data_IF_745236853961
#
_entry.id   IF_745236853961
#
_cell.length_a   1.000
_cell.length_b   1.000
_cell.length_c   1.000
_cell.angle_alpha   90.00
_cell.angle_beta   90.00
_cell.angle_gamma   90.00
#
_symmetry.space_group_name_H-M   'P 1'
#
loop_
_entity.id
_entity.type
_entity.pdbx_description
1 polymer ?
#
# COMPACT_ATOMS: atom_id res chain seq x y z
N UNK A 1 33.38 -37.95 9.80
CA UNK A 1 31.71 -38.18 9.85
C UNK A 1 31.51 -37.99 8.18
N UNK A 2 31.34 -39.95 8.24
CA UNK A 2 31.05 -40.04 6.58
C UNK A 2 30.26 -38.97 5.72
N UNK A 3 29.69 -39.64 4.73
CA UNK A 3 28.66 -38.39 3.90
C UNK A 3 27.63 -39.07 4.01
N UNK A 4 27.38 -40.51 4.47
CA UNK A 4 26.25 -41.30 4.71
C UNK A 4 25.87 -40.86 6.33
N UNK A 5 26.60 -40.54 7.60
CA UNK A 5 26.18 -40.42 8.46
C UNK A 5 26.06 -38.81 8.44
N UNK A 6 26.19 -37.97 7.87
CA UNK A 6 25.68 -36.55 7.56
C UNK A 6 23.97 -36.17 7.09
N UNK A 7 23.96 -36.89 6.03
CA UNK A 7 22.94 -37.44 5.23
C UNK A 7 21.20 -37.90 6.49
N UNK A 8 22.02 -38.72 6.92
CA UNK A 8 21.19 -39.50 8.13
C UNK A 8 20.83 -38.47 9.15
N UNK A 9 21.42 -37.83 9.49
CA UNK A 9 21.42 -36.84 10.79
C UNK A 9 20.84 -35.94 10.06
N UNK A 10 21.08 -35.46 9.10
CA UNK A 10 19.93 -34.17 8.39
C UNK A 10 18.36 -34.78 8.36
N UNK A 11 18.40 -36.23 7.96
CA UNK A 11 16.85 -36.61 7.73
C UNK A 11 16.59 -36.55 9.30
N UNK A 12 17.05 -37.14 10.72
CA UNK A 12 16.35 -37.45 11.65
C UNK A 12 16.14 -35.51 11.81
N UNK A 13 16.66 -34.73 12.14
CA UNK A 13 17.00 -33.13 12.16
C UNK A 13 15.59 -32.85 11.63
N UNK A 14 15.71 -32.87 10.17
CA UNK A 14 14.37 -32.67 9.30
C UNK A 14 12.86 -33.28 10.16
N UNK A 15 12.68 -34.46 10.39
CA UNK A 15 11.89 -35.48 11.12
C UNK A 15 11.58 -34.93 12.19
N UNK A 16 12.47 -34.34 13.17
CA UNK A 16 12.10 -33.90 14.40
C UNK A 16 11.38 -32.19 14.53
N UNK A 17 12.32 -31.60 13.28
CA UNK A 17 11.46 -30.12 13.02
C UNK A 17 10.25 -30.40 12.23
N UNK A 18 9.97 -31.37 11.55
CA UNK A 18 8.38 -31.69 10.80
C UNK A 18 7.46 -31.80 12.29
N UNK A 19 7.78 -32.67 12.97
CA UNK A 19 7.14 -33.34 13.81
C UNK A 19 6.77 -31.91 15.26
N UNK A 20 7.76 -31.60 15.50
CA UNK A 20 7.53 -30.35 16.64
C UNK A 20 6.64 -29.00 15.61
N UNK A 21 7.17 -29.36 14.10
CA UNK A 21 5.45 -28.16 13.60
C UNK A 21 4.22 -28.47 13.83
N UNK A 22 3.95 -30.10 12.88
CA UNK A 22 2.66 -30.77 13.69
C UNK A 22 2.30 -30.61 15.11
N UNK A 23 3.20 -30.73 16.35
CA UNK A 23 2.72 -30.54 17.97
C UNK A 23 2.52 -28.88 17.81
N UNK A 24 3.18 -28.44 17.43
CA UNK A 24 2.71 -26.72 17.61
C UNK A 24 1.77 -26.12 16.81
N UNK A 25 1.46 -26.75 15.46
CA UNK A 25 0.70 -25.75 14.66
C UNK A 25 -0.69 -25.63 15.10
N UNK A 26 -1.25 -25.92 15.98
CA UNK A 26 -2.51 -25.47 16.69
C UNK A 26 -2.31 -24.20 16.97
N UNK A 27 -1.37 -24.20 17.98
CA UNK A 27 -0.78 -22.76 19.07
C UNK A 27 -0.43 -21.69 17.97
N UNK A 28 0.24 -21.73 17.02
CA UNK A 28 0.80 -21.41 15.86
C UNK A 28 -0.50 -20.73 15.27
N UNK A 29 -1.36 -21.44 14.41
CA UNK A 29 -2.93 -21.34 14.22
C UNK A 29 -3.62 -20.15 14.76
N UNK A 30 -3.74 -20.92 15.96
CA UNK A 30 -4.52 -19.65 17.23
C UNK A 30 -3.60 -18.48 17.51
N UNK A 31 -2.40 -18.42 17.30
CA UNK A 31 -2.12 -16.96 17.43
C UNK A 31 -1.85 -16.09 16.22
N UNK A 32 -1.89 -16.74 15.48
CA UNK A 32 -2.40 -15.87 13.91
C UNK A 32 -3.44 -15.44 13.70
N UNK A 33 -4.51 -16.28 14.05
CA UNK A 33 -5.62 -16.30 13.95
C UNK A 33 -6.37 -14.97 14.85
N UNK A 34 -5.61 -15.16 16.41
CA UNK A 34 -5.85 -14.26 17.08
C UNK A 34 -5.12 -12.68 16.32
N UNK A 35 -4.10 -12.48 16.29
CA UNK A 35 -3.33 -11.35 15.83
C UNK A 35 -3.88 -10.45 14.70
N UNK A 36 -4.28 -11.63 13.60
CA UNK A 36 -4.83 -11.56 12.38
C UNK A 36 -6.43 -10.63 12.78
N UNK A 37 -7.25 -10.83 13.50
CA UNK A 37 -8.57 -11.00 13.99
C UNK A 37 -8.49 -9.24 14.58
N UNK A 38 -7.33 -9.10 15.43
CA UNK A 38 -7.57 -7.65 16.16
C UNK A 38 -7.18 -6.97 15.04
N UNK A 39 -5.86 -7.66 14.09
CA UNK A 39 -5.93 -6.17 13.08
C UNK A 39 -6.80 -5.81 12.12
N UNK A 40 -7.70 -6.71 11.41
CA UNK A 40 -8.73 -6.86 10.91
C UNK A 40 -9.68 -5.42 11.65
N UNK A 41 -10.07 -5.25 12.88
CA UNK A 41 -10.74 -5.04 13.69
C UNK A 41 -10.31 -3.33 13.47
N UNK A 42 -9.37 -3.72 13.77
CA UNK A 42 -8.26 -1.75 13.45
C UNK A 42 -8.24 -1.15 12.23
N UNK A 43 -8.51 -2.38 11.09
CA UNK A 43 -8.94 -1.69 9.91
C UNK A 43 -10.05 -1.39 9.24
N UNK A 44 -10.87 -1.91 10.13
CA UNK A 44 -12.40 -1.42 9.97
C UNK A 44 -12.44 -0.43 10.55
N UNK A 45 -12.12 0.23 11.98
CA UNK A 45 -12.26 1.43 12.89
C UNK A 45 -11.23 2.62 11.89
N UNK A 46 -10.54 1.97 11.24
CA UNK A 46 -9.56 2.76 10.16
C UNK A 46 -10.24 3.35 9.34
N UNK A 47 -11.36 2.12 8.50
CA UNK A 47 -11.84 2.87 7.29
C UNK A 47 -13.34 3.76 8.03
N UNK A 48 -13.72 3.35 9.11
CA UNK A 48 -15.10 3.90 9.75
C UNK A 48 -14.50 5.67 9.89
N UNK A 49 -13.11 5.43 10.48
CA UNK A 49 -12.33 6.52 11.24
C UNK A 49 -12.17 7.54 9.62
N UNK A 50 -11.66 6.73 8.19
CA UNK A 50 -11.86 7.81 7.01
C UNK A 50 -12.99 8.31 6.72
N UNK A 51 -14.20 7.49 6.66
CA UNK A 51 -15.73 8.02 5.96
C UNK A 51 -16.06 8.46 6.80
N UNK A 52 -15.67 9.29 7.91
CA UNK A 52 -16.23 10.10 8.79
C UNK A 52 -15.65 11.52 8.72
N UNK A 53 -13.99 11.35 8.61
CA UNK A 53 -13.23 12.58 7.98
C UNK A 53 -13.29 12.86 6.57
N UNK A 54 -13.93 12.24 5.68
CA UNK A 54 -14.37 12.24 4.68
C UNK A 54 -15.45 12.54 4.10
N UNK A 55 -16.65 12.65 5.48
CA UNK A 55 -18.05 12.67 5.20
C UNK A 55 -19.08 12.22 4.14
N UNK A 56 -18.44 10.93 3.51
CA UNK A 56 -18.95 10.11 2.87
C UNK A 56 -20.02 9.01 2.86
N UNK A 57 -20.54 8.55 1.95
CA UNK A 57 -21.86 7.39 2.32
C UNK A 57 -21.06 6.25 1.88
N UNK A 58 -22.05 5.58 1.94
CA UNK A 58 -21.72 3.53 1.40
C UNK A 58 -21.76 3.50 0.07
N UNK A 59 -22.75 4.41 -0.52
CA UNK A 59 -23.21 4.71 -1.83
C UNK A 59 -21.43 5.10 -2.92
N UNK A 60 -21.19 6.68 -2.26
CA UNK A 60 -19.96 7.33 -2.66
C UNK A 60 -18.77 6.36 -2.38
N UNK A 61 -18.34 5.71 -1.61
CA UNK A 61 -17.36 4.93 -1.52
C UNK A 61 -17.60 3.81 -2.20
N UNK A 62 -18.99 2.78 -3.00
CA UNK A 62 -18.53 2.24 -3.23
C UNK A 62 -18.69 2.43 -5.30
N UNK A 63 -18.90 3.99 -5.50
CA UNK A 63 -18.68 4.53 -6.52
C UNK A 63 -17.23 4.75 -6.44
N UNK A 64 -16.73 5.77 -5.74
CA UNK A 64 -15.00 5.91 -5.38
C UNK A 64 -14.16 4.39 -5.97
N UNK A 65 -14.91 3.44 -5.28
CA UNK A 65 -13.82 1.96 -5.66
C UNK A 65 -14.44 1.71 -6.81
N UNK A 66 -15.46 1.93 -7.92
CA UNK A 66 -15.78 1.60 -8.74
C UNK A 66 -14.51 2.46 -10.18
N UNK A 67 -14.59 3.92 -9.60
CA UNK A 67 -14.19 5.22 -10.12
C UNK A 67 -12.49 4.49 -10.77
N UNK A 68 -11.83 4.03 -9.29
CA UNK A 68 -10.48 3.58 -9.35
C UNK A 68 -10.38 2.41 -9.89
N UNK A 69 -11.11 1.35 -10.02
CA UNK A 69 -11.03 0.22 -11.10
C UNK A 69 -10.97 0.23 -12.21
N UNK A 70 -11.71 1.62 -12.78
CA UNK A 70 -12.36 1.93 -13.71
C UNK A 70 -10.61 2.17 -14.89
N UNK A 71 -10.46 3.64 -13.81
CA UNK A 71 -8.91 4.10 -14.10
C UNK A 71 -7.95 3.13 -14.30
N UNK A 72 -7.70 2.21 -13.64
CA UNK A 72 -6.76 1.30 -13.39
C UNK A 72 -6.82 1.03 -15.30
N UNK A 73 -8.33 0.16 -15.25
CA UNK A 73 -8.32 -0.79 -16.84
C UNK A 73 -8.08 0.13 -17.92
N UNK A 74 -8.13 1.70 -18.02
CA UNK A 74 -8.45 2.53 -18.77
C UNK A 74 -7.14 3.14 -18.91
N UNK A 75 -5.91 3.22 -18.18
CA UNK A 75 -4.59 3.61 -18.33
C UNK A 75 -4.11 3.25 -19.31
N UNK A 76 -4.37 2.79 -20.54
CA UNK A 76 -3.84 2.57 -21.61
C UNK A 76 -4.15 2.70 -22.91
N UNK A 77 -5.08 3.56 -22.70
CA UNK A 77 -6.16 4.28 -23.91
C UNK A 77 -6.60 5.98 -23.73
N UNK A 78 -6.07 6.79 -24.52
CA UNK A 78 -6.82 8.18 -25.33
C UNK A 78 -6.49 9.24 -24.95
N UNK A 79 -5.56 9.94 -25.73
CA UNK A 79 -5.83 11.20 -26.25
C UNK A 79 -5.84 12.38 -25.50
N UNK A 80 -4.85 12.21 -23.83
CA UNK A 80 -4.65 13.24 -22.83
C UNK A 80 -3.35 14.42 -23.48
N UNK A 81 -3.65 15.43 -23.13
CA UNK A 81 -2.82 16.20 -23.34
C UNK A 81 -1.54 16.14 -22.37
N UNK A 82 -0.32 16.20 -23.29
CA UNK A 82 1.20 16.04 -22.79
C UNK A 82 1.05 16.61 -20.87
N UNK A 83 0.75 17.41 -20.76
CA UNK A 83 0.37 17.65 -19.55
C UNK A 83 -0.77 17.62 -18.41
N UNK A 84 -1.45 17.07 -18.79
CA UNK A 84 -2.46 16.10 -18.44
C UNK A 84 -2.03 14.52 -17.54
N UNK A 85 -0.90 14.08 -18.65
CA UNK A 85 -0.09 13.16 -18.74
C UNK A 85 0.59 13.19 -17.74
N UNK A 86 1.67 14.34 -17.03
CA UNK A 86 2.41 14.51 -16.52
C UNK A 86 1.72 14.88 -14.71
N UNK A 87 0.70 15.61 -15.00
CA UNK A 87 -0.11 16.05 -13.83
C UNK A 87 -0.71 14.13 -13.51
N UNK A 88 -0.81 13.72 -13.96
CA UNK A 88 -1.46 12.23 -13.31
C UNK A 88 -0.35 11.47 -12.90
N UNK A 89 1.17 11.46 -13.59
CA UNK A 89 2.09 10.90 -13.22
C UNK A 89 2.50 11.44 -11.69
N UNK A 90 2.49 12.80 -11.60
CA UNK A 90 2.93 12.99 -10.47
C UNK A 90 2.18 12.88 -9.16
N UNK A 91 0.96 12.90 -9.19
CA UNK A 91 -0.28 12.34 -8.64
C UNK A 91 0.05 10.92 -8.08
N UNK A 92 0.41 9.83 -9.04
CA UNK A 92 0.67 8.93 -8.64
C UNK A 92 2.32 8.29 -7.82
N UNK A 93 3.51 9.57 -8.36
CA UNK A 93 4.39 9.26 -7.74
C UNK A 93 4.28 10.23 -6.36
N UNK A 94 3.33 10.89 -5.97
CA UNK A 94 3.07 11.34 -4.47
C UNK A 94 2.69 10.61 -3.90
N UNK A 95 1.42 9.72 -4.55
CA UNK A 95 0.59 9.31 -3.60
C UNK A 95 1.39 7.46 -3.44
N UNK A 96 2.36 7.14 -4.13
CA UNK A 96 3.66 5.92 -4.17
C UNK A 96 4.43 6.25 -3.01
N UNK A 97 5.00 7.45 -3.02
CA UNK A 97 5.50 8.42 -2.35
C UNK A 97 5.06 8.17 -0.28
N UNK A 98 4.08 8.80 -0.46
CA UNK A 98 3.57 8.82 1.19
C UNK A 98 2.89 7.30 1.50
N UNK A 99 2.56 6.66 0.60
CA UNK A 99 2.02 5.30 0.85
C UNK A 99 3.31 4.28 1.20
N UNK A 100 4.75 4.99 0.65
CA UNK A 100 5.97 3.84 0.89
C UNK A 100 6.77 4.78 2.08
N UNK A 101 6.79 6.03 2.49
CA UNK A 101 7.02 6.72 3.74
C UNK A 101 6.09 5.50 5.21
N UNK A 102 4.64 5.78 4.69
CA UNK A 102 4.20 4.89 6.08
C UNK A 102 4.38 3.82 5.97
N UNK A 103 4.12 2.96 5.21
CA UNK A 103 5.44 1.35 5.12
C UNK A 103 6.43 1.02 5.94
N UNK A 104 7.34 2.42 5.88
CA UNK A 104 8.92 2.20 5.92
C UNK A 104 8.87 2.39 7.32
N UNK A 105 7.88 2.48 8.59
CA UNK A 105 8.16 2.22 9.74
C UNK A 105 6.87 0.65 10.32
N UNK A 106 6.85 -0.28 9.52
CA UNK A 106 6.04 -0.92 10.26
C UNK A 106 6.82 -1.57 10.80
N UNK A 107 6.81 -2.14 11.84
CA UNK A 107 7.06 -2.92 13.31
C UNK A 107 7.83 -4.14 13.33
N UNK A 108 7.72 -4.53 12.01
CA UNK A 108 8.42 -5.87 12.16
C UNK A 108 9.78 -6.25 10.95
N UNK A 109 9.70 -4.86 10.43
CA UNK A 109 11.67 -4.84 9.71
C UNK A 109 12.45 -4.95 10.01
N UNK A 110 13.59 -5.60 9.51
CA UNK A 110 15.13 -5.69 9.91
C UNK A 110 15.59 -4.58 8.90
N UNK A 111 16.50 -4.12 10.06
CA UNK A 111 17.08 -3.26 8.77
C UNK A 111 17.40 -3.09 7.87
N UNK A 112 18.17 -4.25 7.17
CA UNK A 112 18.42 -4.49 5.97
C UNK A 112 16.81 -4.02 5.04
N UNK A 113 16.17 -4.58 5.31
CA UNK A 113 14.57 -4.21 4.10
C UNK A 113 13.75 -3.14 4.47
N UNK A 114 14.76 -2.43 5.71
CA UNK A 114 14.30 -0.70 5.89
C UNK A 114 15.03 -0.01 4.93
N UNK A 115 16.24 -0.17 5.03
CA UNK A 115 17.37 0.10 4.55
C UNK A 115 17.16 0.22 2.75
N UNK A 116 16.43 -1.06 2.40
CA UNK A 116 15.63 -1.33 0.86
C UNK A 116 15.22 -0.27 0.48
N UNK A 117 13.76 0.15 1.08
CA UNK A 117 12.77 1.10 1.67
C UNK A 117 13.32 2.45 1.35
N UNK A 118 14.02 3.10 2.01
CA UNK A 118 14.98 4.22 1.65
C UNK A 118 15.31 4.34 0.78
N UNK A 119 16.03 3.78 0.49
CA UNK A 119 16.99 3.42 -1.12
C UNK A 119 15.75 3.96 -2.23
N UNK A 120 14.28 3.13 -2.64
CA UNK A 120 13.35 2.90 -3.31
C UNK A 120 12.70 4.41 -2.63
N UNK A 121 12.71 4.64 -1.72
CA UNK A 121 11.93 6.27 -1.57
C UNK A 121 13.28 6.84 -1.82
N UNK A 122 13.67 7.19 -1.96
CA UNK A 122 15.24 8.29 -2.48
C UNK A 122 15.11 8.48 -3.88
N UNK A 123 14.58 7.18 -4.62
CA UNK A 123 14.61 7.02 -5.84
C UNK A 123 13.33 7.06 -6.33
N UNK A 124 12.13 7.16 -5.78
CA UNK A 124 11.45 8.12 -6.17
C UNK A 124 10.77 9.27 -5.75
N UNK A 125 11.72 9.75 -4.98
CA UNK A 125 11.73 11.49 -4.59
C UNK A 125 12.36 11.99 -6.14
N UNK A 126 13.74 11.40 -6.52
CA UNK A 126 14.11 11.59 -7.54
C UNK A 126 13.42 12.20 -9.06
N UNK A 127 12.88 10.93 -9.06
CA UNK A 127 11.45 11.23 -10.41
C UNK A 127 10.47 11.59 -9.68
N UNK A 128 10.02 12.05 -8.85
CA UNK A 128 9.11 13.57 -8.51
C UNK A 128 9.93 14.49 -9.52
N UNK A 129 10.92 15.16 -8.64
CA UNK A 129 11.63 16.08 -8.95
C UNK A 129 11.81 16.10 -10.09
N UNK A 130 12.49 15.28 -10.96
CA UNK A 130 12.60 15.31 -12.36
C UNK A 130 10.91 15.44 -13.42
N UNK A 131 10.47 14.73 -12.79
CA UNK A 131 8.64 15.20 -13.26
C UNK A 131 8.18 16.60 -13.39
N UNK A 132 8.43 16.91 -11.86
CA UNK A 132 7.88 18.49 -11.69
C UNK A 132 8.52 19.09 -12.26
N UNK A 133 9.90 19.17 -12.50
CA UNK A 133 10.78 20.04 -13.66
C UNK A 133 10.21 19.97 -14.72
N UNK A 134 10.05 18.87 -15.09
CA UNK A 134 9.59 18.78 -16.84
C UNK A 134 8.15 19.49 -16.66
N UNK A 135 6.98 19.39 -15.23
CA UNK A 135 5.67 20.14 -15.60
C UNK A 135 6.22 21.56 -15.81
N UNK A 136 7.10 21.83 -14.52
CA UNK A 136 7.39 23.96 -14.20
C UNK A 136 7.84 24.34 -15.58
N UNK A 137 8.75 23.26 -16.56
CA UNK A 137 9.23 23.94 -17.93
C UNK A 137 8.20 23.66 -19.10
N UNK A 138 7.06 23.56 -18.75
CA UNK A 138 5.23 24.05 -19.98
C UNK A 138 5.08 25.43 -19.33
N UNK A 139 5.23 26.18 -20.55
CA UNK A 139 4.88 27.52 -20.13
C UNK A 139 3.84 28.07 -20.20
N UNK A 140 2.34 26.96 -20.17
CA UNK A 140 0.98 27.15 -19.75
C UNK A 140 0.77 27.12 -18.57
N UNK A 141 1.69 26.98 -17.49
CA UNK A 141 1.74 26.59 -16.01
C UNK A 141 1.52 28.36 -15.99
N UNK A 142 0.48 28.35 -14.74
CA UNK A 142 0.14 29.52 -14.27
C UNK A 142 0.89 29.98 -12.85
N UNK A 143 1.27 28.55 -12.21
CA UNK A 143 1.66 28.33 -10.91
C UNK A 143 2.90 27.59 -11.09
N UNK A 144 4.05 28.12 -10.11
CA UNK A 144 4.80 27.04 -10.20
C UNK A 144 4.96 26.10 -9.20
N UNK A 145 5.17 24.78 -9.38
CA UNK A 145 5.46 23.64 -8.14
C UNK A 145 6.78 23.99 -7.10
N UNK A 146 6.80 24.37 -6.22
CA UNK A 146 7.63 24.37 -5.15
C UNK A 146 8.06 22.74 -4.99
N UNK A 147 9.28 22.27 -5.90
CA UNK A 147 9.29 20.66 -5.66
C UNK A 147 10.09 20.14 -4.00
N UNK A 148 10.74 21.40 -3.43
CA UNK A 148 11.05 20.86 -1.96
C UNK A 148 10.33 20.77 -0.75
N UNK A 149 8.95 21.88 -1.24
CA UNK A 149 7.75 21.67 -0.28
C UNK A 149 7.00 20.05 -0.72
N UNK A 150 6.89 19.57 -1.83
CA UNK A 150 6.37 18.40 -2.10
C UNK A 150 6.97 17.32 -1.75
N UNK A 151 8.10 17.56 -1.93
CA UNK A 151 8.51 16.34 -1.16
C UNK A 151 9.19 16.33 0.05
N UNK A 152 8.76 16.94 0.66
CA UNK A 152 8.73 17.07 2.48
C UNK A 152 7.75 15.78 2.74
N UNK A 153 6.45 15.81 1.43
CA UNK A 153 5.51 14.44 1.95
C UNK A 153 4.69 15.38 2.63
N UNK A 154 4.66 16.78 3.54
CA UNK A 154 3.46 17.37 4.24
C UNK A 154 2.29 17.06 3.69
N UNK A 155 1.32 16.76 4.54
CA UNK A 155 -0.41 15.81 3.94
C UNK A 155 -0.93 17.27 3.51
N UNK A 156 -0.64 18.83 3.54
CA UNK A 156 -1.23 19.85 3.47
C UNK A 156 -0.50 20.54 1.99
N UNK A 157 0.34 20.01 1.16
CA UNK A 157 0.66 20.76 -0.16
C UNK A 157 -0.90 20.19 -1.16
N UNK A 158 -1.43 21.51 -1.66
CA UNK A 158 -2.23 21.40 -2.66
C UNK A 158 -1.63 21.52 -3.70
N UNK A 159 -1.64 20.73 -4.92
CA UNK A 159 -1.43 21.28 -6.26
C UNK A 159 -1.98 22.15 -7.02
N UNK A 160 -1.59 22.71 -8.34
CA UNK A 160 -2.42 23.90 -8.47
C UNK A 160 -3.76 23.63 -8.93
N UNK A 161 -3.87 22.29 -9.72
CA UNK A 161 -4.93 21.60 -10.47
C UNK A 161 -5.63 20.67 -9.55
N UNK A 162 -5.65 20.72 -8.18
CA UNK A 162 -5.94 20.32 -7.21
C UNK A 162 -7.04 21.93 -6.43
N UNK A 163 -6.49 22.47 -6.95
CA UNK A 163 -6.93 23.65 -6.30
C UNK A 163 -8.23 24.46 -7.53
N UNK A 164 -8.06 24.35 -8.48
CA UNK A 164 -9.38 24.29 -9.33
C UNK A 164 -10.66 23.09 -9.85
N UNK A 165 -10.49 22.53 -9.11
CA UNK A 165 -11.45 21.34 -9.31
C UNK A 165 -12.37 21.27 -8.16
N UNK A 166 -13.83 21.13 -8.64
CA UNK A 166 -14.89 21.06 -7.49
C UNK A 166 -14.85 19.66 -7.25
N UNK A 167 -13.80 18.76 -7.66
CA UNK A 167 -14.20 16.82 -7.56
C UNK A 167 -13.65 16.32 -6.25
N UNK A 168 -13.65 15.45 -6.19
CA UNK A 168 -13.00 14.44 -4.90
C UNK A 168 -11.37 14.65 -5.93
N UNK A 169 -10.29 14.79 -5.23
CA UNK A 169 -9.40 14.45 -5.68
C UNK A 169 -9.13 12.68 -5.93
N UNK A 170 -8.13 12.42 -7.06
CA UNK A 170 -8.26 10.98 -7.10
C UNK A 170 -7.48 10.57 -6.13
N UNK A 171 -6.49 11.25 -5.45
CA UNK A 171 -5.72 10.78 -4.47
C UNK A 171 -6.32 10.25 -3.21
N UNK A 172 -7.75 10.98 -3.10
CA UNK A 172 -8.25 10.70 -1.58
C UNK A 172 -9.57 9.50 -2.39
N UNK A 173 -9.48 9.46 -3.88
CA UNK A 173 -10.35 8.24 -3.87
C UNK A 173 -9.63 6.68 -3.78
N UNK A 174 -8.12 7.48 -4.19
CA UNK A 174 -7.00 6.01 -4.13
C UNK A 174 -6.95 5.54 -2.44
N UNK A 175 -6.85 6.41 -1.57
CA UNK A 175 -6.55 6.56 -0.52
C UNK A 175 -7.52 5.65 -0.06
N UNK A 176 -9.17 5.81 0.06
CA UNK A 176 -10.49 5.22 0.12
C UNK A 176 -10.31 3.93 -0.61
N UNK A 177 -9.90 3.62 -1.89
CA UNK A 177 -9.99 2.15 -2.18
C UNK A 177 -8.87 1.57 -1.50
N UNK A 178 -7.84 1.71 -1.35
CA UNK A 178 -6.83 1.27 -0.62
C UNK A 178 -6.87 0.58 0.62
N UNK A 179 -7.57 1.78 1.45
CA UNK A 179 -8.28 0.91 2.78
C UNK A 179 -9.13 0.06 2.60
N UNK A 180 -10.31 0.14 1.90
CA UNK A 180 -11.53 -0.78 1.52
C UNK A 180 -10.77 -2.20 0.97
N UNK A 181 -10.35 -2.01 0.03
CA UNK A 181 -8.94 -3.61 -0.13
C UNK A 181 -8.44 -4.13 1.27
N UNK A 182 -7.81 -3.55 1.64
CA UNK A 182 -6.74 -4.14 2.89
C UNK A 182 -8.43 -4.90 4.35
N UNK A 183 -9.21 -3.99 3.47
CA UNK A 183 -10.08 -4.57 5.35
C UNK A 183 -10.67 -5.86 4.37
N UNK A 184 -10.81 -5.66 3.14
CA UNK A 184 -11.41 -7.04 2.22
C UNK A 184 -10.48 -8.17 2.32
N UNK A 185 -9.09 -8.00 2.33
CA UNK A 185 -8.04 -8.63 2.01
C UNK A 185 -7.67 -9.15 3.52
N UNK A 186 -8.32 -8.76 4.88
CA UNK A 186 -8.17 -9.02 6.08
C UNK A 186 -9.21 -10.43 6.24
N UNK A 187 -10.02 -9.63 5.53
CA UNK A 187 -11.74 -11.07 6.08
C UNK A 187 -11.16 -12.00 5.51
N UNK A 188 -10.88 -11.86 3.85
CA UNK A 188 -9.96 -13.36 3.22
C UNK A 188 -9.49 -14.01 3.85
N UNK A 189 -8.24 -13.27 4.49
CA UNK A 189 -7.26 -13.58 5.27
C UNK A 189 -7.92 -14.47 6.95
N UNK A 190 -8.91 -14.03 7.33
CA UNK A 190 -9.49 -14.89 8.50
C UNK A 190 -10.19 -15.78 7.92
N UNK A 191 -10.72 -15.98 7.00
CA UNK A 191 -11.21 -17.13 6.43
C UNK A 191 -10.60 -18.40 5.86
N UNK A 192 -9.51 -18.01 5.55
CA UNK A 192 -8.57 -18.81 5.29
C UNK A 192 -7.83 -19.68 6.24
N UNK A 193 -7.29 -18.56 7.27
CA UNK A 193 -7.05 -19.17 9.11
C UNK A 193 -7.89 -19.97 9.24
N UNK A 194 -9.52 -19.83 9.33
CA UNK A 194 -10.59 -20.90 9.99
C UNK A 194 -10.46 -22.16 9.14
N UNK A 195 -10.10 -22.13 7.90
CA UNK A 195 -10.48 -23.38 7.04
C UNK A 195 -9.04 -24.19 7.57
N UNK A 196 -8.07 -23.64 7.70
CA UNK A 196 -6.71 -24.10 7.72
C UNK A 196 -6.89 -24.70 9.31
N UNK A 197 -7.44 -23.97 10.11
CA UNK A 197 -7.65 -24.46 11.67
C UNK A 197 -8.55 -25.49 11.63
N UNK A 198 -9.79 -26.18 11.06
CA UNK A 198 -10.69 -27.11 10.58
C UNK A 198 -9.85 -28.19 9.69
N UNK A 199 -8.93 -27.96 9.30
CA UNK A 199 -8.48 -29.05 8.57
C UNK A 199 -7.54 -29.84 9.78
N UNK A 200 -7.16 -29.52 10.52
CA UNK A 200 -6.26 -29.76 11.47
C UNK A 200 -6.28 -30.37 12.87
#
# INVERSE_FOLDING_TARGET
>A
MTKSARADMITVLAMQWNHRNVENLHKTLSKRFVKTTQRAQTEVDNLESLKQELNISLEDTEQWVLEVKQWAATEKHGGQSSQEELQREIDDIIYSLRRKKHDLYRQNDSNQTRQRKRRRLTELKKKLRERILQYNTIDTCTETIDTEAICSLSEDVILPWEAQGDMVNLRTKRRLFDQVMLVRRMEEEKVIIVKEMTQH
#
